data_IF_877936825748
#
_entry.id   IF_877936825748
#
_cell.length_a   1.000
_cell.length_b   1.000
_cell.length_c   1.000
_cell.angle_alpha   90.00
_cell.angle_beta   90.00
_cell.angle_gamma   90.00
#
_symmetry.space_group_name_H-M   'P 1'
#
loop_
_entity.id
_entity.type
_entity.pdbx_description
1 polymer ?
#
# COMPACT_ATOMS: atom_id res chain seq x y z
N UNK A 1 63.25 -27.33 -33.35
CA UNK A 1 63.16 -28.39 -32.12
C UNK A 1 63.05 -27.32 -31.31
N UNK A 2 62.07 -27.57 -30.13
CA UNK A 2 60.78 -28.52 -30.04
C UNK A 2 59.46 -27.72 -28.59
N UNK A 3 58.79 -27.92 -29.39
CA UNK A 3 57.00 -28.12 -28.48
C UNK A 3 57.48 -27.08 -27.08
N UNK A 4 56.83 -26.30 -26.27
CA UNK A 4 55.26 -26.98 -25.82
C UNK A 4 54.14 -25.89 -24.72
N UNK A 5 52.95 -25.67 -25.33
CA UNK A 5 51.74 -25.23 -24.94
C UNK A 5 51.67 -24.59 -23.82
N UNK A 6 51.39 -23.66 -23.78
CA UNK A 6 49.57 -23.02 -22.64
C UNK A 6 49.60 -23.41 -21.55
N UNK A 7 48.94 -22.64 -20.74
CA UNK A 7 47.77 -23.49 -20.09
C UNK A 7 47.32 -22.47 -19.49
N UNK A 8 46.56 -21.41 -19.78
CA UNK A 8 45.55 -20.41 -19.18
C UNK A 8 44.38 -20.97 -18.43
N UNK A 9 44.53 -21.15 -16.68
CA UNK A 9 43.44 -21.70 -16.32
C UNK A 9 42.06 -20.12 -16.47
N UNK A 10 41.17 -20.81 -16.86
CA UNK A 10 40.26 -19.35 -17.26
C UNK A 10 39.10 -20.14 -15.79
N UNK A 11 39.19 -18.81 -15.08
CA UNK A 11 38.17 -18.92 -13.83
C UNK A 11 36.82 -18.32 -14.48
N UNK A 12 35.75 -19.55 -14.78
CA UNK A 12 34.48 -19.33 -15.01
C UNK A 12 33.78 -18.54 -13.86
N UNK A 13 33.45 -17.37 -14.04
CA UNK A 13 32.86 -16.36 -13.00
C UNK A 13 31.13 -16.72 -13.24
N UNK A 14 30.29 -17.53 -12.60
CA UNK A 14 29.03 -18.04 -12.68
C UNK A 14 28.31 -17.02 -12.11
N UNK A 15 27.70 -15.64 -12.94
CA UNK A 15 27.08 -14.76 -12.91
C UNK A 15 25.68 -15.89 -12.56
N UNK A 16 25.50 -15.92 -11.53
CA UNK A 16 23.84 -16.07 -10.68
C UNK A 16 22.95 -15.35 -11.23
N UNK A 17 21.49 -15.30 -11.74
CA UNK A 17 20.95 -14.43 -12.02
C UNK A 17 20.07 -14.48 -10.44
N UNK A 18 20.15 -13.07 -9.76
CA UNK A 18 19.16 -12.65 -8.67
C UNK A 18 17.94 -12.18 -8.69
N UNK A 19 17.21 -13.63 -8.75
CA UNK A 19 15.83 -13.19 -8.88
C UNK A 19 15.36 -12.19 -7.85
N UNK A 20 15.00 -10.60 -8.73
CA UNK A 20 14.60 -9.70 -7.62
C UNK A 20 12.89 -10.05 -7.59
N UNK A 21 12.81 -10.27 -6.12
CA UNK A 21 11.21 -10.45 -6.02
C UNK A 21 10.65 -8.76 -5.88
N UNK A 22 10.26 -8.55 -7.31
CA UNK A 22 8.98 -7.54 -7.19
C UNK A 22 7.98 -7.79 -6.51
N UNK A 23 8.16 -6.72 -5.45
CA UNK A 23 6.78 -6.70 -4.17
C UNK A 23 5.96 -6.15 -4.97
N UNK A 24 4.58 -7.22 -4.69
CA UNK A 24 3.19 -6.58 -5.25
C UNK A 24 3.00 -5.33 -4.64
N UNK A 25 2.53 -4.31 -5.45
CA UNK A 25 2.51 -2.75 -5.19
C UNK A 25 0.72 -3.37 -5.11
N UNK A 26 0.67 -2.95 -3.51
CA UNK A 26 -0.99 -3.08 -3.46
C UNK A 26 -1.86 -1.55 -3.26
N UNK A 27 -1.11 -0.87 -4.02
CA UNK A 27 -1.76 0.72 -3.80
C UNK A 27 -3.31 0.99 -4.69
N UNK A 28 -3.56 1.74 -4.07
CA UNK A 28 -5.41 1.64 -4.52
C UNK A 28 -5.87 3.11 -4.27
N UNK A 29 -7.25 3.18 -5.01
CA UNK A 29 -7.55 4.82 -5.03
C UNK A 29 -8.65 5.05 -3.35
N UNK A 30 -8.40 5.99 -2.98
CA UNK A 30 -9.41 6.46 -1.84
C UNK A 30 -10.43 7.38 -2.86
N UNK A 31 -11.43 7.39 -2.31
CA UNK A 31 -12.95 8.14 -3.23
C UNK A 31 -13.65 8.52 -1.78
N UNK A 32 -13.10 9.72 -1.22
CA UNK A 32 -14.16 10.37 -0.60
C UNK A 32 -15.52 11.00 -1.11
N UNK A 33 -17.05 10.09 -0.38
CA UNK A 33 -18.31 10.46 -0.31
C UNK A 33 -18.94 10.72 1.03
N UNK A 34 -17.86 11.33 2.23
CA UNK A 34 -18.50 11.45 3.09
C UNK A 34 -18.91 12.50 3.73
N UNK A 35 -18.91 13.68 3.17
CA UNK A 35 -19.08 15.21 3.30
C UNK A 35 -18.07 16.19 3.96
N UNK A 36 -17.30 15.01 4.76
CA UNK A 36 -16.15 16.25 5.46
C UNK A 36 -14.56 15.39 4.70
N UNK A 37 -13.59 16.27 5.17
CA UNK A 37 -12.45 16.42 4.23
C UNK A 37 -11.48 15.21 5.49
N UNK A 38 -10.47 14.53 4.44
CA UNK A 38 -10.01 13.15 5.02
C UNK A 38 -8.19 13.90 5.42
N UNK A 39 -7.68 14.09 6.53
CA UNK A 39 -6.32 14.40 6.70
C UNK A 39 -5.30 13.66 6.41
N UNK A 40 -5.90 12.66 7.07
CA UNK A 40 -4.72 11.56 7.57
C UNK A 40 -5.18 10.27 6.96
N UNK A 41 -4.65 9.51 5.90
CA UNK A 41 -4.66 7.79 5.79
C UNK A 41 -3.27 7.31 5.94
N UNK A 42 -3.86 5.94 7.14
CA UNK A 42 -2.59 4.98 7.73
C UNK A 42 -2.91 3.38 6.92
N UNK A 43 -1.90 3.00 6.77
CA UNK A 43 -2.12 1.19 6.02
C UNK A 43 -0.97 0.84 6.59
N UNK A 44 -1.45 -0.32 7.04
CA UNK A 44 -0.81 -1.49 7.75
C UNK A 44 -0.92 -2.90 8.48
N UNK A 45 -0.12 -3.76 8.49
CA UNK A 45 -0.48 -4.89 7.96
C UNK A 45 -1.33 -5.62 9.55
N UNK A 46 -2.36 -6.44 9.12
CA UNK A 46 -3.11 -7.08 10.42
C UNK A 46 -2.58 -7.59 11.53
N UNK A 47 -1.69 -8.06 11.51
CA UNK A 47 -0.94 -8.57 12.71
C UNK A 47 -0.49 -7.44 13.40
N UNK A 48 -0.63 -6.20 13.33
CA UNK A 48 0.34 -4.96 14.17
C UNK A 48 -1.10 -3.72 14.50
N UNK A 49 -0.83 -3.85 15.51
CA UNK A 49 -1.45 -2.36 16.02
C UNK A 49 -1.50 -0.98 15.81
N UNK A 50 -0.11 -1.28 16.12
CA UNK A 50 0.68 -0.10 15.41
C UNK A 50 0.68 0.66 13.85
N UNK A 51 0.17 2.19 13.60
CA UNK A 51 -0.78 2.00 12.10
C UNK A 51 0.53 2.63 11.32
N UNK A 52 1.41 3.08 11.53
CA UNK A 52 2.77 3.66 10.97
C UNK A 52 2.88 5.03 10.95
N UNK A 53 3.40 5.13 9.59
CA UNK A 53 3.05 6.38 9.18
C UNK A 53 1.81 6.82 8.16
N UNK A 54 1.59 8.61 8.44
CA UNK A 54 0.48 8.93 7.11
C UNK A 54 1.54 8.32 5.89
N UNK A 55 0.11 8.35 5.14
CA UNK A 55 0.58 7.87 3.76
C UNK A 55 0.50 9.10 2.79
N UNK A 56 -0.89 10.21 3.21
CA UNK A 56 -1.46 11.47 2.42
C UNK A 56 0.33 12.25 2.31
N UNK A 57 0.89 12.49 3.56
CA UNK A 57 2.38 13.12 3.45
C UNK A 57 1.71 14.89 4.27
N UNK A 58 1.35 15.65 2.76
CA UNK A 58 1.09 16.73 3.55
C UNK A 58 -0.46 17.57 2.54
N UNK A 59 -1.14 16.26 1.98
CA UNK A 59 -2.26 15.99 0.50
C UNK A 59 -3.82 15.80 1.73
N UNK A 60 -4.27 16.53 1.32
CA UNK A 60 -5.66 15.74 2.10
C UNK A 60 -6.65 15.75 1.40
N UNK A 61 -8.03 14.74 1.38
CA UNK A 61 -8.76 14.32 0.14
C UNK A 61 -10.37 15.21 0.65
N UNK A 62 -10.87 15.84 0.17
CA UNK A 62 -11.82 16.97 0.47
C UNK A 62 -13.27 16.13 -0.11
N UNK A 63 -14.46 16.17 0.00
CA UNK A 63 -15.39 15.85 -0.35
C UNK A 63 -15.43 15.81 -1.66
N UNK A 64 -16.04 14.51 -2.09
CA UNK A 64 -16.27 14.47 -3.65
C UNK A 64 -15.03 14.13 -4.27
N UNK A 65 -13.99 13.98 -3.72
CA UNK A 65 -12.29 14.13 -4.55
C UNK A 65 -11.31 12.62 -4.44
N UNK A 66 -10.81 12.32 -5.18
CA UNK A 66 -10.26 11.30 -4.75
C UNK A 66 -8.28 11.03 -4.92
N UNK A 67 -7.73 10.34 -4.27
CA UNK A 67 -6.25 10.42 -3.89
C UNK A 67 -5.52 9.14 -4.19
N UNK A 68 -4.48 8.55 -4.97
CA UNK A 68 -4.11 7.92 -4.85
C UNK A 68 -2.97 7.50 -3.74
N UNK A 69 -3.27 6.43 -3.58
CA UNK A 69 -2.65 5.78 -1.81
C UNK A 69 -1.58 5.24 -2.13
N UNK A 70 -0.29 5.60 -2.06
CA UNK A 70 0.89 5.20 -2.48
C UNK A 70 1.81 4.51 -1.12
N UNK A 71 2.02 3.35 -0.79
CA UNK A 71 2.81 2.95 0.51
C UNK A 71 3.91 1.99 0.28
N UNK A 72 4.27 1.57 1.22
CA UNK A 72 5.49 0.03 1.38
C UNK A 72 4.68 -1.28 1.93
N UNK A 73 4.05 -1.65 0.40
CA UNK A 73 3.53 -2.69 0.78
C UNK A 73 4.46 -3.93 1.26
N UNK A 74 3.83 -5.45 1.00
CA UNK A 74 4.64 -6.16 1.72
C UNK A 74 4.00 -8.21 0.87
N UNK A 75 4.66 -8.90 1.67
CA UNK A 75 4.12 -10.03 0.43
C UNK A 75 2.67 -10.61 0.72
N UNK A 76 1.48 -9.35 1.48
CA UNK A 76 0.18 -9.98 2.24
C UNK A 76 -0.39 -9.28 1.19
N UNK A 77 -2.13 -9.52 1.14
CA UNK A 77 -3.15 -9.04 0.59
C UNK A 77 -4.15 -8.48 0.90
N UNK A 78 -3.87 -8.84 2.98
CA UNK A 78 -5.18 -7.87 3.62
C UNK A 78 -4.58 -7.33 4.51
N UNK A 79 -4.96 -6.01 4.39
CA UNK A 79 -4.18 -4.93 5.36
C UNK A 79 -5.55 -4.03 5.93
N UNK A 80 -5.24 -3.17 7.09
CA UNK A 80 -6.13 -2.82 7.91
C UNK A 80 -5.83 -1.31 7.23
N UNK A 81 -6.88 -0.20 6.61
CA UNK A 81 -7.01 1.21 6.87
C UNK A 81 -7.84 1.97 7.94
N UNK A 82 -6.88 3.38 8.32
CA UNK A 82 -7.55 3.85 9.34
C UNK A 82 -7.46 5.27 8.23
N UNK A 83 -8.55 5.88 8.06
CA UNK A 83 -8.64 7.53 8.25
C UNK A 83 -9.31 8.28 9.07
N UNK A 84 -8.21 9.73 9.40
CA UNK A 84 -8.59 10.42 10.16
C UNK A 84 -9.09 11.74 9.39
N UNK A 85 -10.29 12.55 9.50
CA UNK A 85 -10.87 13.60 9.31
C UNK A 85 -10.44 14.86 9.87
N UNK A 86 -10.44 16.11 8.99
CA UNK A 86 -10.24 17.46 10.03
C UNK A 86 -11.01 17.54 11.14
N UNK A 87 -12.28 17.07 11.57
CA UNK A 87 -12.23 17.15 13.11
C UNK A 87 -11.96 16.15 14.35
N UNK A 88 -10.83 15.90 13.69
CA UNK A 88 -9.89 14.19 14.28
C UNK A 88 -10.46 13.12 14.49
N UNK A 89 -12.11 12.84 14.22
CA UNK A 89 -12.34 11.69 14.39
C UNK A 89 -11.80 10.83 13.44
N UNK A 90 -11.71 9.61 13.27
CA UNK A 90 -11.27 8.33 13.08
C UNK A 90 -12.48 7.35 12.52
N UNK A 91 -11.60 6.77 11.28
CA UNK A 91 -12.45 5.70 11.12
C UNK A 91 -11.53 4.83 10.56
N UNK A 92 -11.98 3.19 10.73
CA UNK A 92 -11.03 2.33 10.68
C UNK A 92 -12.00 0.75 9.99
N UNK A 93 -10.79 0.14 9.00
CA UNK A 93 -11.25 -0.62 8.10
C UNK A 93 -10.26 -1.95 8.05
N UNK A 94 -10.51 -2.84 8.57
CA UNK A 94 -9.61 -3.66 9.40
C UNK A 94 -9.68 -5.29 7.79
N UNK A 95 -9.16 -5.69 7.98
CA UNK A 95 -8.62 -6.90 6.97
C UNK A 95 -9.26 -6.77 5.23
N UNK A 96 -8.68 -5.52 4.64
CA UNK A 96 -9.19 -4.70 3.51
C UNK A 96 -8.09 -5.88 2.07
N UNK A 97 -9.05 -6.22 1.35
CA UNK A 97 -7.66 -7.32 0.48
C UNK A 97 -7.43 -6.49 -0.64
N UNK A 98 -6.34 -5.92 -0.69
CA UNK A 98 -5.72 -5.33 -1.73
C UNK A 98 -4.99 -5.52 -2.84
N UNK A 99 -4.88 -7.39 -2.81
CA UNK A 99 -4.77 -8.08 -3.98
C UNK A 99 -5.94 -7.81 -5.06
N UNK A 100 -7.02 -7.35 -4.30
CA UNK A 100 -8.20 -7.57 -5.42
C UNK A 100 -9.23 -6.50 -5.70
N UNK A 101 -8.41 -5.42 -5.12
CA UNK A 101 -9.38 -4.21 -5.37
C UNK A 101 -8.53 -2.82 -6.42
N UNK A 102 -8.39 -2.16 -6.30
CA UNK A 102 -7.78 -1.12 -6.69
C UNK A 102 -8.30 0.43 -6.40
N UNK A 103 -9.71 0.32 -6.18
CA UNK A 103 -10.62 1.46 -5.41
C UNK A 103 -11.17 1.12 -4.01
N UNK A 104 -11.21 2.08 -3.11
CA UNK A 104 -12.22 2.52 -2.00
C UNK A 104 -13.13 3.42 -1.63
N UNK A 105 -14.12 3.42 -2.11
CA UNK A 105 -15.02 4.47 -1.53
C UNK A 105 -16.00 4.69 -0.55
N UNK A 106 -15.89 5.83 0.45
CA UNK A 106 -16.30 5.59 1.99
C UNK A 106 -17.43 6.71 1.05
N UNK A 107 -18.64 6.13 2.78
CA UNK A 107 -19.87 6.70 2.65
C UNK A 107 -19.95 7.22 3.82
N UNK A 108 -20.68 8.32 4.25
CA UNK A 108 -20.79 8.46 5.63
C UNK A 108 -22.16 7.98 5.74
N UNK A 109 -22.60 7.45 7.36
CA UNK A 109 -23.56 6.76 7.64
C UNK A 109 -24.63 7.55 8.65
N UNK A 110 -25.29 9.11 8.69
CA UNK A 110 -25.73 10.02 9.47
C UNK A 110 -26.61 8.81 10.67
N UNK A 111 -27.20 8.14 10.05
CA UNK A 111 -28.25 7.29 11.10
C UNK A 111 -27.31 6.57 11.67
N UNK A 112 -26.11 5.91 12.17
CA UNK A 112 -25.02 4.89 12.86
C UNK A 112 -24.31 5.98 13.04
N UNK A 113 -23.74 6.60 12.54
CA UNK A 113 -22.68 7.97 13.42
C UNK A 113 -21.29 7.36 12.29
N UNK A 114 -21.03 6.18 11.13
CA UNK A 114 -20.13 5.55 10.84
C UNK A 114 -19.81 5.80 9.95
N UNK A 115 -18.63 5.51 9.47
CA UNK A 115 -18.69 5.97 8.08
C UNK A 115 -18.41 4.26 7.08
N UNK A 116 -18.91 3.74 6.68
CA UNK A 116 -18.89 2.68 5.28
C UNK A 116 -18.23 2.51 4.58
N UNK A 117 -17.68 1.60 3.92
CA UNK A 117 -16.90 1.16 2.92
C UNK A 117 -17.25 0.58 1.82
N UNK A 118 -16.79 0.66 0.36
CA UNK A 118 -16.85 0.07 -0.99
C UNK A 118 -15.62 -0.34 -1.16
N UNK A 119 -15.72 -1.53 -1.70
CA UNK A 119 -14.55 -1.95 -1.96
C UNK A 119 -14.87 -2.58 -3.39
N UNK A 120 -13.94 -1.84 -4.67
CA UNK A 120 -13.98 -2.10 -6.09
C UNK A 120 -12.84 -2.49 -6.61
#
# INVERSE_FOLDING_TARGET
>A
MLNSVLRLTAFALLLAPSLAMAQAKQDFTIVNKTGYQIDEVYVGPVSSSKWGKDVMGKDAIGDGESAEINFEGGGGCKWDIRVVYNDGDASEFREVNLCNISQVTLFWNRKTGTTRFVAE
#
